data_IF_577481167138
#
_entry.id   IF_577481167138
#
_cell.length_a   1.000
_cell.length_b   1.000
_cell.length_c   1.000
_cell.angle_alpha   90.00
_cell.angle_beta   90.00
_cell.angle_gamma   90.00
#
_symmetry.space_group_name_H-M   'P 1'
#
loop_
_entity.id
_entity.type
_entity.pdbx_description
1 polymer ?
#
# COMPACT_ATOMS: atom_id res chain seq x y z
N UNK A 1 -13.14 -11.00 -12.96
CA UNK A 1 -11.49 -10.86 -12.28
C UNK A 1 -11.09 -10.77 -13.66
N UNK A 2 -10.74 -11.40 -14.71
CA UNK A 2 -9.99 -11.18 -15.65
C UNK A 2 -9.77 -9.37 -16.27
N UNK A 3 -10.60 -9.00 -16.22
CA UNK A 3 -10.95 -7.51 -17.13
C UNK A 3 -10.00 -6.62 -15.69
N UNK A 4 -10.10 -6.88 -14.47
CA UNK A 4 -10.03 -6.12 -13.38
C UNK A 4 -8.17 -6.30 -13.39
N UNK A 5 -7.65 -7.53 -13.05
CA UNK A 5 -6.53 -8.11 -13.33
C UNK A 5 -5.61 -7.52 -14.98
N UNK A 6 -6.33 -7.12 -15.74
CA UNK A 6 -5.45 -6.67 -16.87
C UNK A 6 -5.65 -5.06 -16.76
N UNK A 7 -6.16 -4.96 -16.46
CA UNK A 7 -6.31 -2.91 -16.37
C UNK A 7 -5.16 -2.26 -14.83
N UNK A 8 -5.57 -3.28 -13.79
CA UNK A 8 -4.19 -3.03 -12.68
C UNK A 8 -3.14 -3.41 -13.36
N UNK A 9 -2.75 -4.20 -13.92
CA UNK A 9 -1.32 -4.82 -14.66
C UNK A 9 -1.09 -3.23 -15.69
N UNK A 10 -1.63 -2.79 -16.74
CA UNK A 10 -1.81 -1.52 -16.71
C UNK A 10 -1.40 -0.48 -16.14
N UNK A 11 -2.07 -0.54 -15.46
CA UNK A 11 -1.66 0.78 -14.19
C UNK A 11 -0.27 0.71 -13.52
N UNK A 12 -0.10 -0.26 -13.00
CA UNK A 12 1.49 -0.31 -12.22
C UNK A 12 2.34 -0.42 -13.29
N UNK A 13 1.86 -0.82 -14.18
CA UNK A 13 3.20 -0.82 -15.95
C UNK A 13 3.50 0.47 -15.58
N UNK A 14 2.68 1.36 -16.29
CA UNK A 14 2.65 3.19 -15.84
C UNK A 14 3.19 4.03 -14.88
N UNK A 15 2.60 3.69 -13.84
CA UNK A 15 3.38 4.37 -12.48
C UNK A 15 5.07 3.40 -12.21
N UNK A 16 5.37 2.28 -12.48
CA UNK A 16 6.79 2.09 -11.67
C UNK A 16 7.61 2.27 -13.56
N UNK A 17 6.90 2.47 -15.13
CA UNK A 17 7.65 3.18 -15.85
C UNK A 17 8.12 4.81 -15.56
N UNK A 18 6.68 5.33 -15.18
CA UNK A 18 7.00 6.88 -14.80
C UNK A 18 8.22 7.07 -14.04
N UNK A 19 7.89 5.97 -13.30
CA UNK A 19 9.18 6.55 -11.80
C UNK A 19 10.49 5.62 -12.54
N UNK A 20 11.10 5.68 -13.71
CA UNK A 20 12.09 5.16 -14.02
C UNK A 20 12.22 3.04 -14.18
N UNK A 21 11.49 2.73 -13.20
CA UNK A 21 11.66 1.27 -12.58
C UNK A 21 10.83 0.32 -12.97
N UNK A 22 11.27 -1.28 -13.31
CA UNK A 22 10.99 -2.11 -13.81
C UNK A 22 10.69 -3.03 -12.88
N UNK A 23 10.74 -2.67 -11.37
CA UNK A 23 10.02 -3.75 -10.71
C UNK A 23 8.59 -2.68 -9.96
N UNK A 24 7.55 -3.12 -9.60
CA UNK A 24 6.86 -2.89 -8.76
C UNK A 24 7.18 -2.56 -7.24
N UNK A 25 7.19 -1.27 -6.60
CA UNK A 25 6.66 -1.04 -5.85
C UNK A 25 5.37 -1.01 -4.23
N UNK A 26 5.90 -0.75 -3.52
CA UNK A 26 4.41 -0.42 -2.37
C UNK A 26 3.64 0.83 -2.69
N UNK A 27 4.78 1.80 -3.34
CA UNK A 27 4.37 3.51 -3.79
C UNK A 27 3.30 3.13 -4.63
N UNK A 28 3.41 2.06 -5.91
CA UNK A 28 3.00 2.37 -6.91
C UNK A 28 1.20 1.64 -6.69
N UNK A 29 1.47 0.65 -5.53
CA UNK A 29 0.16 0.16 -4.99
C UNK A 29 -0.77 1.15 -4.40
N UNK A 30 0.15 1.43 -3.64
CA UNK A 30 -0.57 2.92 -2.78
C UNK A 30 -1.28 4.25 -3.74
N UNK A 31 -0.70 4.66 -5.15
CA UNK A 31 -1.26 5.56 -5.58
C UNK A 31 -2.20 4.79 -6.25
N UNK A 32 -2.40 3.21 -7.00
CA UNK A 32 -3.09 2.86 -7.73
C UNK A 32 -4.65 2.67 -7.12
N UNK A 33 -4.30 2.20 -5.38
CA UNK A 33 -5.05 2.29 -4.18
C UNK A 33 -5.94 3.46 -3.82
N UNK A 34 -5.42 4.86 -4.13
CA UNK A 34 -5.93 5.98 -4.05
C UNK A 34 -6.87 6.68 -5.19
N UNK A 35 -6.27 6.35 -6.28
CA UNK A 35 -6.37 6.45 -8.02
C UNK A 35 -8.31 5.59 -7.61
N UNK A 36 -8.05 4.77 -7.28
CA UNK A 36 -8.96 4.06 -7.02
C UNK A 36 -10.34 4.40 -5.86
N UNK A 37 -9.60 5.20 -4.74
CA UNK A 37 -10.63 5.95 -3.97
C UNK A 37 -10.87 5.14 -2.80
N UNK A 38 -10.28 4.10 -2.52
CA UNK A 38 -10.27 2.82 -1.50
C UNK A 38 -9.08 3.62 -0.39
N UNK A 39 -7.80 4.34 -0.50
CA UNK A 39 -6.78 4.64 0.36
C UNK A 39 -7.85 6.50 0.12
N UNK A 40 -7.28 6.72 1.10
CA UNK A 40 -7.82 8.23 1.23
C UNK A 40 -7.03 8.77 2.68
N UNK A 41 -7.19 10.34 3.08
CA UNK A 41 -6.15 10.90 4.43
C UNK A 41 -7.00 10.19 5.25
N UNK A 42 -8.51 10.04 5.31
CA UNK A 42 -9.09 9.19 6.28
C UNK A 42 -9.10 7.61 6.62
N UNK A 43 -8.36 7.22 5.44
CA UNK A 43 -8.43 5.41 5.08
C UNK A 43 -6.88 5.29 4.88
N UNK A 44 -6.40 5.01 5.63
CA UNK A 44 -4.93 4.95 5.05
C UNK A 44 -4.67 3.71 4.87
N UNK A 45 -3.63 3.25 3.71
CA UNK A 45 -3.57 2.05 3.24
C UNK A 45 -3.01 0.40 4.53
N UNK A 46 -2.36 1.41 5.48
CA UNK A 46 -2.11 0.40 6.79
C UNK A 46 -3.27 -0.03 7.58
N UNK A 47 -4.11 0.75 7.70
CA UNK A 47 -5.69 0.96 8.05
C UNK A 47 -6.64 -0.47 7.28
N UNK A 48 -6.40 -0.40 6.01
CA UNK A 48 -6.58 -1.20 4.82
C UNK A 48 -6.41 -2.83 5.07
N UNK A 49 -5.29 -2.76 5.50
CA UNK A 49 -4.09 -4.12 6.08
C UNK A 49 -4.69 -5.06 7.25
N UNK A 50 -4.98 -3.69 7.64
CA UNK A 50 -5.15 -4.66 9.15
C UNK A 50 -6.52 -4.89 9.19
N UNK A 51 -7.52 -4.04 8.26
CA UNK A 51 -9.27 -4.91 8.19
C UNK A 51 -9.62 -5.99 7.32
N UNK A 52 -8.54 -6.25 6.41
CA UNK A 52 -9.04 -7.27 5.30
C UNK A 52 -8.01 -8.41 5.17
N UNK A 53 -6.47 -8.04 5.47
CA UNK A 53 -5.79 -9.18 5.79
C UNK A 53 -5.61 -10.37 6.57
N UNK A 54 -5.81 -11.10 6.93
CA UNK A 54 -5.32 -12.33 7.93
C UNK A 54 -3.79 -11.67 8.72
N UNK A 55 -3.35 -11.97 9.53
CA UNK A 55 -2.36 -11.73 10.65
C UNK A 55 -0.85 -11.75 10.01
N UNK A 56 -0.97 -13.14 9.63
CA UNK A 56 0.09 -13.64 9.30
C UNK A 56 1.26 -12.80 7.63
N UNK A 57 0.15 -11.71 6.78
CA UNK A 57 0.52 -11.15 5.51
C UNK A 57 0.61 -9.67 6.49
N UNK A 58 -0.40 -9.43 7.16
CA UNK A 58 0.35 -7.87 8.12
C UNK A 58 1.95 -8.40 8.65
N UNK A 59 2.23 -9.18 9.41
CA UNK A 59 3.67 -9.22 9.70
C UNK A 59 4.37 -8.86 8.79
N UNK A 60 4.39 -8.99 7.65
CA UNK A 60 5.14 -8.76 6.70
C UNK A 60 5.33 -7.53 6.02
N UNK A 61 3.90 -6.52 6.06
CA UNK A 61 3.52 -5.59 5.51
C UNK A 61 3.74 -4.82 6.67
N UNK A 62 3.66 -4.61 7.83
CA UNK A 62 3.63 -4.20 8.72
C UNK A 62 4.37 -4.49 9.83
N UNK A 63 5.86 -4.56 9.88
CA UNK A 63 6.25 -5.11 10.67
C UNK A 63 6.77 -4.52 12.08
N UNK A 64 6.30 -2.90 11.97
CA UNK A 64 6.27 -2.05 13.24
C UNK A 64 5.00 -1.09 12.95
N UNK A 65 4.88 -0.92 14.34
CA UNK A 65 3.84 0.04 14.51
C UNK A 65 4.13 1.35 13.50
N UNK A 66 3.02 1.65 12.66
CA UNK A 66 3.50 2.78 11.68
C UNK A 66 2.67 4.01 12.21
N UNK A 67 1.54 4.02 13.35
CA UNK A 67 0.74 5.10 13.80
C UNK A 67 1.37 5.58 15.39
N UNK A 68 1.68 6.74 14.93
CA UNK A 68 1.59 8.03 16.13
C UNK A 68 2.83 7.24 17.26
N UNK A 69 3.76 6.82 16.88
CA UNK A 69 5.06 6.13 18.56
C UNK A 69 5.29 7.03 18.97
N UNK A 70 4.56 7.72 19.90
CA UNK A 70 5.45 8.80 20.61
C UNK A 70 6.93 7.98 21.99
N UNK A 71 8.06 8.61 21.05
CA UNK A 71 8.93 7.62 21.76
C UNK A 71 9.09 8.54 22.97
N UNK A 72 9.42 8.10 24.00
CA UNK A 72 9.44 9.24 25.30
C UNK A 72 11.02 8.40 25.70
N UNK A 73 12.22 9.56 25.68
CA UNK A 73 13.13 9.04 26.32
C UNK A 73 13.51 8.73 27.53
N UNK A 74 13.76 7.97 28.02
CA UNK A 74 14.18 7.35 29.33
C UNK A 74 15.83 8.10 29.84
N UNK A 75 16.35 8.72 30.68
CA UNK A 75 17.14 8.96 30.87
C UNK A 75 17.97 7.97 31.77
#
# INVERSE_FOLDING_TARGET
>A
SQRYFRQLSSDLEAYSSHAGRKTVEMADLEVLMRRQGLVTDKMPLHVLIERYLPLEYRKLLIPVAVSGNKVIPCK
#
